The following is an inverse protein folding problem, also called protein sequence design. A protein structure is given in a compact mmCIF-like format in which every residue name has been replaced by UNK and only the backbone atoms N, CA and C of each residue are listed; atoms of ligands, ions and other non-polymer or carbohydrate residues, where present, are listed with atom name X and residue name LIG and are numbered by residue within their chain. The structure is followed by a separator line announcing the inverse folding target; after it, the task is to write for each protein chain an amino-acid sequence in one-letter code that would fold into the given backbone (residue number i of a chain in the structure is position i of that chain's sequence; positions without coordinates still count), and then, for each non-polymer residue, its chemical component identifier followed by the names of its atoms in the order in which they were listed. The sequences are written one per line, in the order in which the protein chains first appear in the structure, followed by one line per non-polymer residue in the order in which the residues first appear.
data_IF_358296102943
#
_entry.id   IF_358296102943
#
_cell.length_a   1.000
_cell.length_b   1.000
_cell.length_c   1.000
_cell.angle_alpha   90.00
_cell.angle_beta   90.00
_cell.angle_gamma   90.00
#
_symmetry.space_group_name_H-M   'P 1'
#
loop_
_entity.id
_entity.type
_entity.pdbx_description
1 polymer ?
#
# COMPACT_ATOMS: atom_id res chain seq x y z
N UNK A 1 57.00 -13.91 -41.12
CA UNK A 1 56.21 -13.34 -40.57
C UNK A 1 55.12 -14.94 -40.53
N UNK A 2 54.39 -14.76 -39.18
CA UNK A 2 53.67 -16.05 -38.25
C UNK A 2 52.50 -15.25 -38.16
N UNK A 3 51.23 -15.16 -38.37
CA UNK A 3 50.26 -15.11 -38.23
C UNK A 3 49.79 -15.71 -37.16
N UNK A 4 49.43 -14.98 -36.03
CA UNK A 4 48.72 -15.97 -34.87
C UNK A 4 47.10 -15.99 -34.96
N UNK A 5 46.39 -17.15 -35.36
CA UNK A 5 45.22 -17.24 -35.35
C UNK A 5 44.59 -17.21 -33.93
N UNK A 6 43.77 -16.24 -33.58
CA UNK A 6 43.02 -16.14 -32.26
C UNK A 6 41.95 -16.99 -32.59
N UNK A 7 42.14 -18.50 -31.58
CA UNK A 7 40.56 -19.20 -31.46
C UNK A 7 39.55 -18.47 -30.96
N UNK A 8 38.57 -18.50 -31.54
CA UNK A 8 37.46 -17.72 -30.88
C UNK A 8 36.63 -19.09 -30.24
N UNK A 9 36.08 -19.35 -28.95
CA UNK A 9 35.62 -20.26 -28.78
C UNK A 9 33.92 -19.64 -28.76
N UNK A 10 32.95 -20.46 -29.41
CA UNK A 10 31.81 -20.36 -29.66
C UNK A 10 31.11 -21.24 -28.53
N UNK A 11 30.34 -21.09 -27.90
CA UNK A 11 29.14 -21.41 -26.81
C UNK A 11 28.50 -22.36 -27.68
N UNK A 12 28.59 -23.65 -27.06
CA UNK A 12 27.37 -24.71 -27.79
C UNK A 12 25.99 -24.29 -27.53
N UNK A 13 24.99 -24.44 -28.01
CA UNK A 13 23.70 -24.54 -28.03
C UNK A 13 23.19 -25.06 -26.72
N UNK A 14 23.76 -26.07 -26.41
CA UNK A 14 23.16 -26.55 -25.21
C UNK A 14 23.91 -26.27 -23.70
N UNK A 15 25.35 -25.38 -23.63
CA UNK A 15 25.82 -24.63 -22.88
C UNK A 15 25.00 -23.61 -22.76
N UNK A 16 23.88 -22.70 -23.95
CA UNK A 16 23.29 -21.66 -23.40
C UNK A 16 22.08 -21.61 -23.11
N UNK A 17 21.40 -23.04 -23.56
CA UNK A 17 20.13 -23.32 -22.76
C UNK A 17 20.06 -23.59 -21.40
N UNK A 18 21.43 -24.46 -20.82
CA UNK A 18 21.67 -24.25 -19.66
C UNK A 18 21.81 -23.36 -18.25
N UNK A 19 22.47 -22.58 -19.39
CA UNK A 19 22.66 -20.86 -18.67
C UNK A 19 21.31 -20.42 -18.43
N UNK A 20 20.30 -19.93 -19.42
CA UNK A 20 19.09 -19.46 -19.59
C UNK A 20 18.36 -19.73 -18.06
N UNK A 21 17.96 -21.50 -18.58
CA UNK A 21 17.57 -22.03 -17.47
C UNK A 21 17.46 -21.93 -15.75
N UNK A 22 19.00 -22.19 -15.43
CA UNK A 22 19.42 -21.66 -13.91
C UNK A 22 19.79 -20.26 -13.95
N UNK A 23 19.78 -19.18 -14.51
CA UNK A 23 19.07 -17.84 -14.54
C UNK A 23 18.14 -17.82 -13.76
N UNK A 24 16.70 -18.18 -14.46
CA UNK A 24 15.46 -17.77 -14.65
C UNK A 24 15.00 -18.84 -13.26
N UNK A 25 15.74 -19.48 -12.77
CA UNK A 25 15.65 -20.24 -11.37
C UNK A 25 16.03 -19.56 -10.28
N UNK A 26 17.03 -19.15 -10.61
CA UNK A 26 18.15 -17.64 -9.54
C UNK A 26 17.20 -16.85 -9.40
N UNK A 27 16.28 -15.96 -10.32
CA UNK A 27 15.19 -14.92 -10.66
C UNK A 27 13.94 -15.70 -9.86
N UNK A 28 13.70 -16.54 -9.91
CA UNK A 28 12.27 -17.09 -9.60
C UNK A 28 12.73 -17.42 -7.92
N UNK A 29 13.77 -17.66 -7.48
CA UNK A 29 13.97 -17.76 -6.29
C UNK A 29 14.30 -16.74 -5.25
N UNK A 30 15.36 -16.04 -6.15
CA UNK A 30 15.32 -14.44 -5.48
C UNK A 30 14.17 -13.56 -4.78
N UNK A 31 13.09 -13.97 -6.14
CA UNK A 31 11.82 -13.04 -5.81
C UNK A 31 10.97 -13.47 -4.96
N UNK A 32 11.14 -15.02 -4.86
CA UNK A 32 9.92 -15.90 -4.03
C UNK A 32 10.26 -15.83 -2.68
N UNK A 33 11.65 -15.24 -2.61
CA UNK A 33 12.10 -15.91 -1.15
C UNK A 33 12.48 -14.37 -0.31
N UNK A 34 11.50 -13.46 -0.59
CA UNK A 34 11.46 -12.09 0.32
C UNK A 34 10.47 -11.61 1.07
N UNK A 35 9.36 -13.02 1.48
CA UNK A 35 8.56 -12.61 1.96
C UNK A 35 8.47 -13.33 3.58
N UNK A 36 9.20 -13.45 4.15
CA UNK A 36 9.87 -13.53 5.61
C UNK A 36 8.98 -13.04 6.40
N UNK A 37 7.68 -13.07 6.27
CA UNK A 37 6.73 -12.12 7.55
C UNK A 37 7.30 -12.30 9.04
N UNK A 38 7.93 -11.75 9.70
CA UNK A 38 8.19 -11.66 10.66
C UNK A 38 6.68 -11.51 11.83
N UNK A 39 6.77 -12.56 12.27
CA UNK A 39 5.36 -13.09 13.17
C UNK A 39 5.35 -11.88 14.35
N UNK A 40 6.16 -10.68 14.42
CA UNK A 40 5.83 -9.98 15.68
C UNK A 40 4.64 -8.99 15.43
N UNK A 41 3.68 -8.55 15.79
CA UNK A 41 2.79 -7.33 15.75
C UNK A 41 3.62 -6.11 15.33
N UNK A 42 3.26 -5.68 14.30
CA UNK A 42 3.69 -4.49 13.43
C UNK A 42 3.21 -3.55 14.12
N UNK A 43 3.49 -2.67 14.76
CA UNK A 43 2.56 -1.10 15.11
C UNK A 43 1.55 -0.76 13.81
N UNK A 44 0.46 -0.44 14.14
CA UNK A 44 -0.55 0.30 12.78
C UNK A 44 0.02 1.60 12.53
N UNK A 45 0.75 1.66 11.46
CA UNK A 45 1.41 2.84 10.72
C UNK A 45 0.28 3.43 9.61
N UNK A 46 1.01 4.65 8.87
CA UNK A 46 0.05 5.18 7.70
C UNK A 46 0.79 4.46 6.59
N UNK A 47 1.91 3.97 6.96
CA UNK A 47 2.81 3.08 5.65
C UNK A 47 2.30 1.68 4.92
N UNK A 48 1.95 0.65 6.58
CA UNK A 48 1.50 -0.43 6.68
C UNK A 48 0.07 -0.57 6.82
N UNK A 49 -0.41 0.51 7.01
CA UNK A 49 -1.94 0.26 7.13
C UNK A 49 -2.96 -0.84 6.59
N UNK A 50 -2.31 -0.67 5.12
CA UNK A 50 -2.94 -0.88 3.89
C UNK A 50 -2.92 -2.78 4.08
N UNK A 51 -1.19 -3.16 3.80
CA UNK A 51 -1.23 -4.05 4.00
C UNK A 51 -1.42 -4.83 5.38
N UNK A 52 -1.40 -4.33 6.82
CA UNK A 52 -1.70 -4.79 8.11
C UNK A 52 -3.09 -5.31 7.89
N UNK A 53 -3.64 -4.62 7.49
CA UNK A 53 -5.30 -4.58 6.97
C UNK A 53 -5.43 -6.27 6.49
N UNK A 54 -5.24 -5.79 4.72
CA UNK A 54 -4.93 -7.26 4.28
C UNK A 54 -4.90 -8.51 4.71
N UNK A 55 -3.92 -8.23 5.75
CA UNK A 55 -3.30 -9.63 5.97
C UNK A 55 -4.02 -9.76 7.39
N UNK A 56 -4.41 -9.45 7.78
CA UNK A 56 -4.82 -9.70 9.13
C UNK A 56 -6.27 -10.43 9.34
N UNK A 57 -6.59 -11.65 9.79
CA UNK A 57 -7.54 -12.41 10.10
C UNK A 57 -8.80 -12.10 9.97
N UNK A 58 -9.01 -10.88 10.32
CA UNK A 58 -10.25 -10.45 10.20
C UNK A 58 -10.82 -9.83 8.98
N UNK A 59 -9.80 -9.97 7.55
CA UNK A 59 -10.14 -9.52 6.05
C UNK A 59 -10.68 -10.62 5.37
N UNK A 60 -11.56 -10.62 5.31
CA UNK A 60 -12.68 -11.49 4.71
C UNK A 60 -13.06 -10.72 2.86
N UNK A 61 -11.95 -10.07 2.42
CA UNK A 61 -12.18 -9.32 1.11
C UNK A 61 -12.61 -8.10 0.96
N UNK A 62 -13.45 -7.81 1.87
CA UNK A 62 -13.81 -6.16 2.22
C UNK A 62 -13.72 -5.82 3.62
N UNK A 63 -13.32 -4.65 3.82
CA UNK A 63 -13.06 -4.11 5.28
C UNK A 63 -13.40 -2.77 5.63
N UNK A 64 -14.02 -1.97 6.74
CA UNK A 64 -13.94 -0.68 7.16
C UNK A 64 -13.87 -0.51 8.15
N UNK A 65 -12.33 0.12 8.48
CA UNK A 65 -11.35 0.66 9.26
C UNK A 65 -11.85 2.15 9.92
N UNK A 66 -12.34 2.33 10.66
CA UNK A 66 -12.48 3.41 11.74
C UNK A 66 -11.58 3.97 13.23
N UNK A 67 -10.83 5.25 12.93
CA UNK A 67 -10.26 5.68 14.18
C UNK A 67 -10.86 6.72 14.98
N UNK A 68 -10.64 6.82 16.29
CA UNK A 68 -11.21 7.36 17.37
C UNK A 68 -10.54 8.05 18.44
N UNK A 69 -10.46 8.76 19.49
CA UNK A 69 -9.89 8.75 20.23
C UNK A 69 -8.67 9.49 19.38
N UNK A 70 -8.64 10.54 18.94
CA UNK A 70 -7.45 11.15 18.06
C UNK A 70 -6.39 9.97 17.47
N UNK A 71 -7.14 9.16 17.02
CA UNK A 71 -6.67 8.18 16.06
C UNK A 71 -5.72 7.04 17.07
N UNK A 72 -6.14 6.88 18.29
CA UNK A 72 -5.22 5.74 19.27
C UNK A 72 -6.31 4.83 19.51
N UNK A 73 -7.61 4.59 19.27
CA UNK A 73 -8.34 3.43 19.52
C UNK A 73 -8.77 3.37 17.98
N UNK A 74 -8.58 1.96 17.24
CA UNK A 74 -9.31 1.71 15.89
C UNK A 74 -10.44 0.40 15.55
N UNK A 75 -11.16 0.47 15.59
CA UNK A 75 -12.13 -0.73 15.00
C UNK A 75 -12.22 -1.25 13.37
N UNK A 76 -12.18 -2.56 13.47
CA UNK A 76 -12.38 -2.97 12.09
C UNK A 76 -13.90 -4.00 11.81
N UNK A 77 -14.48 -3.66 10.87
CA UNK A 77 -15.51 -4.36 10.38
C UNK A 77 -15.29 -5.14 9.10
N UNK A 78 -15.83 -6.06 8.33
CA UNK A 78 -15.53 -7.19 7.45
C UNK A 78 -16.38 -7.32 6.59
N UNK A 79 -17.55 -6.58 6.92
CA UNK A 79 -18.81 -6.10 5.67
C UNK A 79 -19.61 -5.35 6.29
N UNK A 80 -20.87 -5.16 5.57
CA UNK A 80 -21.46 -3.33 6.17
C UNK A 80 -22.37 -4.33 7.18
N UNK A 81 -22.79 -5.47 7.65
CA UNK A 81 -23.52 -5.89 8.55
C UNK A 81 -22.94 -6.44 9.42
N UNK A 82 -21.45 -6.21 9.31
CA UNK A 82 -20.68 -7.19 10.73
C UNK A 82 -20.82 -5.61 11.97
N UNK A 83 -20.63 -5.91 12.99
CA UNK A 83 -20.20 -4.85 14.02
C UNK A 83 -18.65 -4.86 13.99
N UNK A 84 -18.70 -3.66 14.26
CA UNK A 84 -16.87 -3.32 14.69
C UNK A 84 -16.41 -3.79 15.72
N UNK A 85 -15.39 -4.39 15.57
CA UNK A 85 -14.55 -5.17 16.10
C UNK A 85 -13.24 -4.42 16.91
N UNK A 86 -12.94 -4.23 17.98
CA UNK A 86 -11.58 -3.31 18.66
C UNK A 86 -10.72 -4.20 17.83
N UNK A 87 -9.68 -3.38 17.19
CA UNK A 87 -8.04 -4.26 16.91
C UNK A 87 -7.24 -3.72 17.32
N UNK A 88 -7.27 -5.11 18.65
CA UNK A 88 -6.10 -5.01 19.48
C UNK A 88 -4.80 -4.67 19.27
N UNK A 89 -4.16 -4.64 17.74
CA UNK A 89 -2.62 -4.48 17.73
C UNK A 89 -2.15 -3.18 18.23
N UNK A 90 -1.13 -2.51 18.55
CA UNK A 90 -0.55 -1.46 18.94
C UNK A 90 -0.41 -0.51 17.41
N UNK A 91 -1.24 0.70 18.08
CA UNK A 91 -1.62 1.81 16.79
C UNK A 91 -0.82 2.82 17.11
N UNK A 92 0.00 3.20 15.90
CA UNK A 92 0.90 4.32 16.02
C UNK A 92 0.40 5.35 14.84
N UNK A 93 -0.91 5.70 14.98
CA UNK A 93 -1.65 7.05 14.50
C UNK A 93 -2.01 8.02 15.09
N UNK A 94 -1.53 8.46 16.14
CA UNK A 94 -1.82 9.35 17.19
C UNK A 94 -2.24 10.93 16.85
N UNK A 95 -3.01 11.36 16.47
CA UNK A 95 -3.08 13.19 16.17
C UNK A 95 -3.33 12.81 14.43
N UNK A 96 -3.17 11.68 13.91
CA UNK A 96 -3.46 11.86 12.39
C UNK A 96 -4.91 12.97 12.10
N UNK A 97 -4.59 13.43 11.05
CA UNK A 97 -5.48 14.46 10.20
C UNK A 97 -5.74 13.54 8.50
N UNK A 98 -6.52 13.76 7.68
CA UNK A 98 -6.94 13.18 7.03
C UNK A 98 -7.05 14.15 5.70
N UNK A 99 -6.46 14.35 5.04
CA UNK A 99 -7.32 14.67 3.54
C UNK A 99 -7.16 14.17 2.68
N UNK A 100 -8.01 14.71 1.51
CA UNK A 100 -8.76 14.36 0.06
C UNK A 100 -8.49 15.28 -0.49
N UNK A 101 -8.92 15.18 -1.73
CA UNK A 101 -9.08 16.38 -2.53
C UNK A 101 -10.48 16.36 -3.49
N UNK A 102 -10.72 17.92 -3.68
CA UNK A 102 -12.28 18.32 -4.06
C UNK A 102 -11.90 17.98 -5.34
N UNK A 103 -13.64 18.03 -6.07
CA UNK A 103 -13.52 18.64 -7.42
C UNK A 103 -12.97 19.54 -8.24
N UNK A 104 -12.23 20.92 -7.39
CA UNK A 104 -11.47 21.54 -8.04
C UNK A 104 -10.04 21.29 -7.79
N UNK A 105 -9.66 19.73 -7.15
CA UNK A 105 -8.23 19.68 -7.13
C UNK A 105 -7.60 19.85 -5.80
N UNK A 106 -8.43 20.45 -4.79
CA UNK A 106 -8.21 21.40 -3.76
C UNK A 106 -7.91 20.44 -2.21
N UNK A 107 -7.07 21.06 -1.82
CA UNK A 107 -6.47 19.39 -0.48
C UNK A 107 -8.20 20.07 0.71
N UNK A 108 -9.00 18.95 0.73
CA UNK A 108 -10.02 19.22 2.13
C UNK A 108 -9.58 18.33 2.72
N UNK A 109 -9.17 18.69 4.16
CA UNK A 109 -9.39 18.06 5.61
C UNK A 109 -11.12 17.24 5.75
N UNK A 110 -10.78 16.11 5.74
CA UNK A 110 -12.19 15.29 6.49
C UNK A 110 -12.40 15.67 7.45
N UNK A 111 -13.43 15.68 7.58
CA UNK A 111 -14.25 15.61 9.16
C UNK A 111 -15.29 14.19 9.07
N UNK A 112 -14.81 13.33 9.38
CA UNK A 112 -15.50 12.01 9.46
C UNK A 112 -16.76 12.03 10.75
N UNK A 113 -17.94 11.13 10.78
CA UNK A 113 -18.98 11.63 11.58
C UNK A 113 -18.48 11.16 13.32
N UNK A 114 -19.12 10.51 13.84
CA UNK A 114 -18.99 9.92 15.29
C UNK A 114 -19.11 8.80 15.33
N UNK A 115 -18.44 7.98 15.79
CA UNK A 115 -18.68 6.62 16.63
C UNK A 115 -18.73 6.51 17.57
N UNK A 116 -19.60 5.51 18.74
CA UNK A 116 -19.52 5.72 20.33
C UNK A 116 -19.97 7.02 20.79
N UNK A 117 -19.93 8.16 20.39
CA UNK A 117 -20.23 9.45 20.65
C UNK A 117 -18.72 10.47 20.41
N UNK A 118 -17.74 9.81 19.90
CA UNK A 118 -16.47 10.17 19.60
C UNK A 118 -16.15 10.50 17.81
N UNK A 119 -15.54 11.61 17.74
CA UNK A 119 -15.03 11.78 16.49
C UNK A 119 -14.36 11.07 15.93
N UNK A 120 -14.89 10.76 14.51
CA UNK A 120 -13.82 9.69 13.91
C UNK A 120 -12.60 10.82 13.64
N UNK A 121 -11.42 10.38 13.18
CA UNK A 121 -10.12 10.87 12.60
C UNK A 121 -9.77 10.14 11.50
N UNK A 122 -9.87 9.11 11.37
CA UNK A 122 -9.60 8.39 10.06
C UNK A 122 -10.70 7.06 9.84
N UNK A 123 -11.78 7.22 8.54
CA UNK A 123 -11.98 6.23 8.20
C UNK A 123 -11.40 5.68 6.93
N UNK A 124 -11.65 4.61 6.66
CA UNK A 124 -10.47 3.88 5.23
C UNK A 124 -11.13 2.76 4.97
N UNK A 125 -11.77 2.28 3.64
CA UNK A 125 -12.55 1.43 3.23
C UNK A 125 -11.30 0.86 2.57
N UNK A 126 -11.60 -1.40 2.59
CA UNK A 126 -10.70 -1.52 1.66
C UNK A 126 -11.86 -2.61 0.62
N UNK A 127 -11.29 -3.29 -0.38
CA UNK A 127 -12.67 -3.64 -1.15
C UNK A 127 -11.80 -4.77 -1.70
N UNK A 128 -12.62 -6.19 -2.49
CA UNK A 128 -11.91 -7.32 -2.85
C UNK A 128 -11.41 -7.01 -4.16
N UNK A 129 -10.77 -5.89 -4.78
CA UNK A 129 -9.69 -6.06 -5.53
C UNK A 129 -8.73 -5.37 -5.11
N UNK A 130 -8.01 -5.69 -3.46
CA UNK A 130 -7.39 -5.27 -3.12
C UNK A 130 -6.61 -3.48 -2.86
N UNK A 131 -8.31 -2.93 -4.04
CA UNK A 131 -7.97 -1.29 -3.74
C UNK A 131 -8.98 -0.81 -2.32
N UNK A 132 -7.87 0.08 -2.22
CA UNK A 132 -8.48 0.71 -0.57
C UNK A 132 -9.33 2.48 -0.82
N UNK A 133 -9.46 2.86 -0.22
CA UNK A 133 -9.67 4.56 0.38
C UNK A 133 -8.82 5.12 -0.16
N UNK A 134 -8.26 5.92 -1.14
CA UNK A 134 -7.36 7.02 -1.50
C UNK A 134 -7.39 8.26 -0.64
N UNK A 135 -6.31 8.15 0.28
CA UNK A 135 -5.86 9.11 1.80
C UNK A 135 -4.93 9.91 1.17
N UNK A 136 -4.62 11.56 2.48
CA UNK A 136 -3.57 12.00 2.24
C UNK A 136 -4.02 12.04 4.34
N UNK A 137 -2.50 11.44 4.77
CA UNK A 137 -2.44 11.37 6.59
C UNK A 137 -1.66 12.32 6.87
N UNK A 138 -1.57 13.18 7.41
CA UNK A 138 -0.71 14.39 8.36
C UNK A 138 -0.73 13.79 9.89
N UNK A 139 0.39 13.34 10.63
CA UNK A 139 0.54 13.46 11.93
C UNK A 139 2.25 14.00 12.42
N UNK A 140 1.92 13.07 13.29
CA UNK A 140 3.46 13.76 14.21
C UNK A 140 4.66 13.22 13.89
N UNK A 141 4.59 12.04 12.65
CA UNK A 141 5.78 11.67 12.31
C UNK A 141 5.63 11.93 10.41
N UNK A 142 5.30 12.70 10.23
CA UNK A 142 4.69 13.62 8.60
C UNK A 142 3.78 13.44 8.04
N UNK A 143 3.91 13.59 6.64
CA UNK A 143 2.67 13.62 5.70
C UNK A 143 2.89 12.45 5.14
N UNK A 144 2.19 11.44 4.58
CA UNK A 144 1.70 10.44 3.65
C UNK A 144 0.87 10.53 2.73
N UNK A 145 1.26 9.63 1.65
CA UNK A 145 -0.14 9.68 0.48
C UNK A 145 -0.45 8.22 0.34
N UNK A 146 -1.45 7.96 0.51
CA UNK A 146 -1.65 6.27 0.59
C UNK A 146 -2.53 5.86 -0.70
N UNK A 147 -2.36 5.50 -1.73
CA UNK A 147 -2.85 5.25 -2.87
C UNK A 147 -3.97 4.33 -3.06
N UNK A 148 -5.21 4.25 -3.62
CA UNK A 148 -6.05 3.77 -3.60
C UNK A 148 -5.71 2.08 -4.01
N UNK A 149 -4.94 1.88 -5.28
CA UNK A 149 -5.23 0.86 -5.83
C UNK A 149 -3.72 0.52 -6.05
N UNK A 150 -2.89 0.83 -7.03
CA UNK A 150 -1.54 0.65 -7.39
C UNK A 150 -0.60 1.59 -6.73
N UNK A 151 0.47 1.19 -6.38
CA UNK A 151 1.27 1.63 -5.78
C UNK A 151 1.63 1.96 -4.02
N UNK A 152 2.64 1.90 -3.37
CA UNK A 152 3.22 1.36 -2.48
C UNK A 152 2.60 3.00 -1.19
N UNK A 153 1.89 3.06 0.02
CA UNK A 153 2.15 4.15 0.65
C UNK A 153 3.96 4.77 1.06
N UNK A 154 3.52 6.19 0.11
CA UNK A 154 4.89 7.19 0.57
C UNK A 154 4.60 8.21 1.58
N UNK A 155 5.79 8.31 2.42
CA UNK A 155 6.15 9.16 3.30
C UNK A 155 6.36 10.38 1.86
N UNK A 156 6.10 11.82 2.17
CA UNK A 156 6.26 13.08 1.30
C UNK A 156 7.09 14.28 2.78
N UNK A 157 7.36 15.39 1.75
CA UNK A 157 7.97 16.20 2.31
C UNK A 157 6.78 17.62 2.78
N UNK A 158 5.86 17.27 1.84
CA UNK A 158 4.48 18.56 2.03
C UNK A 158 3.74 17.56 1.54
N UNK A 159 2.69 18.24 2.11
CA UNK A 159 0.40 18.27 1.19
C UNK A 159 0.85 18.67 0.37
N UNK A 160 1.37 19.47 -0.59
CA UNK A 160 1.72 20.04 -1.97
C UNK A 160 1.79 18.54 -2.94
N UNK A 161 3.10 18.13 -2.15
CA UNK A 161 3.84 16.78 -2.90
C UNK A 161 2.87 15.71 -2.47
N UNK A 162 2.14 15.28 -1.46
CA UNK A 162 0.64 14.66 -1.04
C UNK A 162 -0.01 14.52 -2.90
N UNK A 163 -0.62 15.90 -2.85
CA UNK A 163 -1.49 16.03 -3.74
C UNK A 163 -1.29 15.85 -5.13
N UNK A 164 0.31 16.63 -5.68
CA UNK A 164 0.74 16.31 -6.82
C UNK A 164 0.60 15.05 -6.84
N UNK A 165 1.24 13.98 -6.12
CA UNK A 165 1.47 12.10 -6.22
C UNK A 165 -0.54 12.25 -6.09
N UNK A 166 -1.52 12.10 -5.60
CA UNK A 166 -2.45 12.03 -5.59
C UNK A 166 -3.04 12.21 -7.54
N UNK A 167 -3.04 13.30 -7.72
CA UNK A 167 -3.48 13.39 -9.09
C UNK A 167 -2.90 12.78 -9.95
N UNK A 168 -1.47 12.28 -9.91
CA UNK A 168 -0.21 11.73 -11.18
C UNK A 168 -1.53 9.95 -10.56
N UNK A 169 -1.74 9.82 -9.93
CA UNK A 169 -2.19 8.36 -9.26
C UNK A 169 -3.17 7.95 -10.08
N UNK A 170 -4.47 9.14 -9.78
CA UNK A 170 -5.99 9.25 -10.50
C UNK A 170 -5.54 9.24 -12.00
N UNK A 171 -4.65 10.00 -12.64
CA UNK A 171 -4.55 9.46 -13.81
C UNK A 171 -4.01 8.51 -14.53
N UNK A 172 -3.06 7.79 -13.67
CA UNK A 172 -2.64 6.59 -14.24
C UNK A 172 -4.30 5.62 -13.95
N UNK A 173 -4.75 5.49 -13.13
CA UNK A 173 -6.13 4.61 -12.58
C UNK A 173 -7.53 4.99 -13.70
N UNK A 174 -7.22 6.47 -14.57
CA UNK A 174 -8.36 6.74 -15.75
C UNK A 174 -7.84 6.04 -16.89
N UNK A 175 -6.56 6.34 -16.77
CA UNK A 175 -6.16 5.60 -18.48
C UNK A 175 -5.52 4.00 -18.30
N UNK A 176 -5.61 3.27 -17.23
CA UNK A 176 -6.62 1.80 -17.28
C UNK A 176 -7.46 1.76 -17.54
N UNK A 177 -8.35 2.50 -17.99
CA UNK A 177 -10.17 2.33 -18.12
C UNK A 177 -10.47 2.01 -19.53
N UNK A 178 -9.47 2.44 -20.62
CA UNK A 178 -9.81 2.71 -21.77
C UNK A 178 -9.24 1.00 -22.59
N UNK A 179 -9.74 0.09 -22.01
CA UNK A 179 -9.39 -1.07 -22.08
C UNK A 179 -10.79 -2.04 -22.17
N UNK A 180 -11.54 -1.16 -21.65
CA UNK A 180 -12.90 -2.23 -21.81
C UNK A 180 -14.44 -1.29 -22.46
#
# INVERSE_FOLDING_TARGET
MLSSTTRRSAFTLLELLVVIVIVSIVYFLGFNGMEKSENKPRALTALNLKTSIQHSELFSGEATLICIDQCRNCYLRTDISSPFEAYENKIDLAETKTYTLNSQESLLLLEDGRYQDKKICLEMNFYRNGSSTQLILENRHGIYFLPAFFGEPAKVDSLEEARELWLKNSRLAAGSGDFY
#
